data_IF_769277853485
#
_entry.id   IF_769277853485
#
_cell.length_a   1.000
_cell.length_b   1.000
_cell.length_c   1.000
_cell.angle_alpha   90.00
_cell.angle_beta   90.00
_cell.angle_gamma   90.00
#
_symmetry.space_group_name_H-M   'P 1'
#
loop_
_entity.id
_entity.type
_entity.pdbx_description
1 polymer ?
#
# COMPACT_ATOMS: atom_id res chain seq x y z
N UNK A 1 -38.81 14.61 -3.12
CA UNK A 1 -38.25 13.80 -2.14
C UNK A 1 -37.12 13.16 -3.54
N UNK A 2 -37.40 12.47 -4.82
CA UNK A 2 -36.47 11.41 -5.42
C UNK A 2 -35.03 12.07 -5.47
N UNK A 3 -35.52 13.92 -5.85
CA UNK A 3 -33.95 14.75 -6.48
C UNK A 3 -33.21 14.87 -5.55
N UNK A 4 -33.45 14.66 -3.68
CA UNK A 4 -32.47 14.99 -2.90
C UNK A 4 -31.46 13.83 -2.69
N UNK A 5 -32.12 12.57 -2.61
CA UNK A 5 -31.54 11.41 -2.52
C UNK A 5 -30.66 11.46 -4.26
N UNK A 6 -30.89 11.42 -5.29
CA UNK A 6 -30.13 11.76 -6.24
C UNK A 6 -28.67 12.34 -6.29
N UNK A 7 -28.86 13.51 -6.05
CA UNK A 7 -28.10 14.79 -5.80
C UNK A 7 -26.88 14.18 -4.71
N UNK A 8 -27.57 13.48 -3.56
CA UNK A 8 -26.79 13.07 -2.63
C UNK A 8 -25.86 11.88 -2.91
N UNK A 9 -26.29 11.19 -3.57
CA UNK A 9 -25.47 10.26 -4.69
C UNK A 9 -24.38 10.85 -5.60
N UNK A 10 -24.82 11.34 -6.59
CA UNK A 10 -23.92 12.24 -7.18
C UNK A 10 -22.76 12.40 -6.35
N UNK A 11 -23.18 13.42 -5.55
CA UNK A 11 -22.33 14.08 -4.44
C UNK A 11 -21.03 13.23 -3.83
N UNK A 12 -21.64 11.77 -3.41
CA UNK A 12 -21.32 10.66 -2.82
C UNK A 12 -20.07 9.99 -3.66
N UNK A 13 -20.88 10.05 -5.32
CA UNK A 13 -20.04 9.01 -6.35
C UNK A 13 -18.57 10.69 -6.41
N UNK A 14 -18.69 11.62 -6.96
CA UNK A 14 -17.73 12.65 -7.32
C UNK A 14 -16.62 12.63 -6.01
N UNK A 15 -17.51 12.14 -4.47
CA UNK A 15 -15.65 12.10 -3.55
C UNK A 15 -15.00 10.68 -3.73
N UNK A 16 -15.88 9.35 -3.95
CA UNK A 16 -15.49 8.26 -4.39
C UNK A 16 -14.24 8.28 -5.24
N UNK A 17 -15.15 8.88 -6.39
CA UNK A 17 -13.81 8.46 -7.94
C UNK A 17 -12.49 8.88 -7.67
N UNK A 18 -11.99 9.76 -7.35
CA UNK A 18 -10.22 9.93 -6.92
C UNK A 18 -9.64 8.63 -6.32
N UNK A 19 -10.29 8.29 -5.15
CA UNK A 19 -10.18 6.61 -4.71
C UNK A 19 -9.90 5.93 -5.48
N UNK A 20 -11.05 5.48 -6.68
CA UNK A 20 -11.06 4.49 -6.89
C UNK A 20 -9.88 3.95 -8.58
N UNK A 21 -9.75 2.37 -8.43
CA UNK A 21 -8.58 2.23 -9.30
C UNK A 21 -8.78 2.51 -10.74
N UNK A 22 -8.66 2.88 -11.82
CA UNK A 22 -8.73 3.54 -13.33
C UNK A 22 -9.64 2.51 -13.89
N UNK A 23 -9.36 0.93 -13.60
CA UNK A 23 -10.11 0.34 -14.73
C UNK A 23 -11.86 0.11 -13.90
N UNK A 24 -12.08 0.53 -12.23
CA UNK A 24 -13.44 0.74 -11.68
C UNK A 24 -14.07 2.02 -12.30
N UNK A 25 -13.08 2.82 -12.56
CA UNK A 25 -14.05 4.46 -13.19
C UNK A 25 -14.45 4.11 -14.35
N UNK A 26 -13.73 3.50 -15.22
CA UNK A 26 -14.73 3.26 -16.57
C UNK A 26 -15.89 2.41 -16.25
N UNK A 27 -15.73 1.48 -15.46
CA UNK A 27 -17.58 0.93 -15.23
C UNK A 27 -18.18 1.62 -14.47
N UNK A 28 -18.20 2.60 -13.63
CA UNK A 28 -18.65 3.26 -12.82
C UNK A 28 -19.31 4.64 -13.38
N UNK A 29 -18.80 5.13 -14.28
CA UNK A 29 -19.10 6.10 -15.54
C UNK A 29 -20.78 5.46 -16.06
N UNK A 30 -20.46 4.27 -16.61
CA UNK A 30 -21.97 4.15 -17.52
C UNK A 30 -23.26 3.17 -16.32
N UNK A 31 -23.29 3.52 -15.22
CA UNK A 31 -23.75 2.85 -14.16
C UNK A 31 -24.55 4.26 -13.79
N UNK A 32 -26.02 4.29 -14.21
CA UNK A 32 -27.04 4.99 -13.60
C UNK A 32 -27.08 5.32 -12.08
N UNK A 33 -27.51 6.49 -11.65
CA UNK A 33 -27.13 6.52 -10.07
C UNK A 33 -28.60 6.39 -9.60
N UNK A 34 -28.74 4.97 -8.79
CA UNK A 34 -29.87 4.66 -8.07
C UNK A 34 -29.95 4.42 -6.59
N UNK A 35 -31.07 3.78 -6.12
CA UNK A 35 -30.98 3.48 -4.82
C UNK A 35 -29.73 3.35 -4.25
N UNK A 36 -28.80 2.63 -4.94
CA UNK A 36 -27.52 2.24 -5.00
C UNK A 36 -26.40 3.40 -5.26
N UNK A 37 -25.61 3.15 -4.77
CA UNK A 37 -24.60 4.58 -5.29
C UNK A 37 -24.23 4.08 -7.07
N UNK A 38 -24.03 2.84 -7.00
CA UNK A 38 -23.50 2.83 -8.66
C UNK A 38 -24.58 1.74 -8.99
N UNK A 39 -25.82 1.71 -8.32
CA UNK A 39 -27.04 0.58 -8.98
C UNK A 39 -26.85 -0.67 -8.35
N UNK A 40 -27.69 -1.75 -8.82
CA UNK A 40 -28.00 -3.25 -7.95
C UNK A 40 -26.81 -3.83 -9.04
N UNK A 41 -26.84 -3.42 -10.60
CA UNK A 41 -26.28 -4.44 -11.05
C UNK A 41 -24.90 -4.48 -11.46
N UNK A 42 -24.19 -2.68 -10.66
CA UNK A 42 -22.82 -2.66 -10.73
C UNK A 42 -21.95 -4.22 -10.54
N UNK A 43 -22.44 -4.71 -9.03
CA UNK A 43 -21.20 -5.71 -8.83
C UNK A 43 -21.47 -6.96 -9.56
N UNK A 44 -22.40 -7.01 -10.11
CA UNK A 44 -22.50 -8.23 -11.38
C UNK A 44 -21.47 -7.91 -12.65
N UNK A 45 -21.96 -6.83 -13.10
CA UNK A 45 -21.38 -6.38 -14.67
C UNK A 45 -19.80 -6.72 -13.63
N UNK A 46 -19.41 -6.09 -12.67
CA UNK A 46 -17.89 -6.00 -12.34
C UNK A 46 -17.03 -7.50 -12.11
N UNK A 47 -17.78 -8.51 -11.80
CA UNK A 47 -16.99 -9.64 -11.81
C UNK A 47 -17.26 -10.41 -13.31
N UNK A 48 -18.33 -10.31 -14.10
CA UNK A 48 -18.11 -10.67 -15.33
C UNK A 48 -16.80 -9.99 -15.91
N UNK A 49 -17.15 -8.75 -16.07
CA UNK A 49 -15.78 -8.03 -16.36
C UNK A 49 -14.03 -8.25 -16.07
N UNK A 50 -14.60 -8.67 -15.05
CA UNK A 50 -13.15 -9.61 -13.94
C UNK A 50 -12.91 -10.65 -14.92
N UNK A 51 -13.90 -11.72 -14.91
CA UNK A 51 -13.60 -12.69 -15.03
C UNK A 51 -13.52 -12.82 -16.75
N UNK A 52 -13.85 -12.27 -17.31
CA UNK A 52 -13.44 -11.54 -18.66
C UNK A 52 -12.09 -11.24 -19.21
N UNK A 53 -11.68 -10.47 -18.45
CA UNK A 53 -10.26 -9.99 -18.20
C UNK A 53 -9.30 -10.87 -17.58
N UNK A 54 -9.78 -11.99 -16.75
CA UNK A 54 -9.07 -12.92 -16.46
C UNK A 54 -9.15 -14.27 -17.93
N UNK A 55 -9.55 -14.35 -18.40
CA UNK A 55 -10.12 -15.32 -19.47
C UNK A 55 -8.82 -14.73 -20.50
N UNK A 56 -9.24 -13.15 -20.67
CA UNK A 56 -8.13 -13.09 -21.93
C UNK A 56 -7.25 -12.55 -21.69
N UNK A 57 -6.52 -12.45 -20.68
CA UNK A 57 -4.87 -12.87 -20.30
C UNK A 57 -4.51 -14.05 -20.65
N UNK A 58 -5.42 -15.02 -20.34
CA UNK A 58 -4.83 -16.39 -20.80
C UNK A 58 -4.79 -17.16 -22.07
N UNK A 59 -5.69 -15.85 -23.58
CA UNK A 59 -6.31 -16.19 -24.88
C UNK A 59 -4.30 -15.15 -25.34
N UNK A 60 -4.06 -13.90 -24.73
CA UNK A 60 -3.30 -13.56 -24.99
C UNK A 60 -1.94 -14.06 -25.49
N UNK A 61 -1.31 -15.17 -24.25
CA UNK A 61 -0.30 -16.14 -24.61
C UNK A 61 -0.51 -16.95 -26.02
N UNK A 62 -0.94 -16.72 -26.70
CA UNK A 62 -1.03 -17.94 -27.72
C UNK A 62 -0.81 -17.51 -28.92
N UNK A 63 -0.45 -15.74 -29.39
CA UNK A 63 -0.16 -15.12 -31.11
C UNK A 63 0.82 -14.88 -31.14
N UNK A 64 2.41 -15.54 -30.79
CA UNK A 64 3.44 -15.95 -31.86
C UNK A 64 3.65 -17.31 -32.25
N UNK A 65 2.92 -17.75 -32.78
CA UNK A 65 3.32 -18.21 -33.82
C UNK A 65 2.78 -18.96 -35.04
N UNK A 66 2.87 -18.49 -35.87
CA UNK A 66 2.59 -18.90 -37.61
C UNK A 66 3.40 -18.34 -38.13
N UNK A 67 4.31 -19.11 -38.20
CA UNK A 67 5.85 -19.35 -39.54
C UNK A 67 6.25 -20.58 -39.56
N UNK A 68 5.50 -21.02 -40.86
CA UNK A 68 6.18 -22.04 -41.91
C UNK A 68 6.36 -23.33 -41.56
N UNK A 69 5.67 -23.99 -42.25
CA UNK A 69 6.31 -25.93 -41.81
C UNK A 69 7.68 -26.89 -41.73
N UNK A 70 7.84 -27.69 -40.41
CA UNK A 70 8.88 -28.82 -41.26
C UNK A 70 8.46 -29.40 -39.75
N UNK A 71 8.40 -30.75 -40.63
CA UNK A 71 8.07 -32.57 -39.34
C UNK A 71 8.84 -32.53 -38.13
N UNK A 72 8.67 -32.98 -37.11
CA UNK A 72 8.87 -34.64 -36.44
C UNK A 72 7.99 -34.50 -34.83
N UNK A 73 8.11 -35.32 -34.54
CA UNK A 73 7.40 -35.65 -33.16
C UNK A 73 8.52 -35.94 -32.16
N UNK A 74 7.90 -35.66 -30.72
CA UNK A 74 8.90 -35.20 -29.78
C UNK A 74 7.95 -35.38 -28.67
N UNK A 75 7.86 -37.20 -28.23
CA UNK A 75 8.19 -37.57 -27.06
C UNK A 75 7.14 -36.80 -25.68
N UNK A 76 5.68 -37.60 -25.36
CA UNK A 76 5.29 -37.31 -24.07
C UNK A 76 6.28 -37.54 -22.70
N UNK A 77 6.94 -36.56 -21.76
CA UNK A 77 6.73 -37.15 -20.41
C UNK A 77 6.27 -36.85 -19.25
N UNK A 78 4.83 -37.69 -19.01
CA UNK A 78 3.78 -37.51 -17.91
C UNK A 78 4.59 -37.22 -16.49
N UNK A 79 4.07 -36.20 -15.90
CA UNK A 79 4.17 -35.47 -14.38
C UNK A 79 3.08 -35.35 -13.68
N UNK A 80 2.71 -36.02 -13.21
CA UNK A 80 1.71 -36.33 -12.09
C UNK A 80 1.15 -35.27 -11.20
N UNK A 81 -0.03 -34.90 -11.10
CA UNK A 81 -0.34 -34.16 -10.17
C UNK A 81 -0.10 -33.81 -8.94
N UNK A 82 0.26 -32.83 -8.32
CA UNK A 82 0.37 -32.93 -6.74
C UNK A 82 -0.96 -31.96 -6.22
N UNK A 83 -1.57 -32.61 -4.93
CA UNK A 83 -2.60 -31.76 -4.67
C UNK A 83 -2.85 -30.60 -4.22
N UNK A 84 -3.69 -29.75 -4.56
CA UNK A 84 -3.49 -28.04 -4.44
C UNK A 84 -3.72 -27.79 -2.94
N UNK A 85 -2.78 -27.18 -2.64
CA UNK A 85 -2.51 -26.32 -1.31
C UNK A 85 -3.18 -25.04 -1.75
N UNK A 86 -3.74 -24.68 -0.61
CA UNK A 86 -4.80 -23.61 -0.12
C UNK A 86 -4.33 -22.12 -0.71
N UNK A 87 -5.08 -21.57 -1.58
CA UNK A 87 -3.96 -20.29 -2.38
C UNK A 87 -4.62 -19.44 -1.99
N UNK A 88 -4.61 -18.69 -0.34
CA UNK A 88 -5.04 -17.96 -0.49
C UNK A 88 -4.36 -17.11 1.16
N UNK A 89 -2.91 -17.80 0.96
CA UNK A 89 -2.35 -17.28 2.18
C UNK A 89 -0.75 -16.26 1.95
N UNK A 90 -0.58 -16.86 0.18
CA UNK A 90 0.44 -15.90 0.21
C UNK A 90 0.78 -14.30 -0.25
N UNK A 91 -0.36 -13.96 -0.79
CA UNK A 91 -0.37 -12.10 -1.11
C UNK A 91 -0.25 -11.80 0.19
N UNK A 92 -0.57 -11.62 1.84
CA UNK A 92 -0.57 -11.26 2.86
C UNK A 92 1.06 -11.02 2.97
N UNK A 93 1.73 -12.67 2.87
CA UNK A 93 2.83 -12.65 3.60
C UNK A 93 3.83 -11.88 2.75
N UNK A 94 3.42 -12.17 1.32
CA UNK A 94 4.52 -11.50 0.33
C UNK A 94 4.51 -10.04 0.75
N UNK A 95 3.57 -9.24 1.25
CA UNK A 95 3.39 -7.98 1.23
C UNK A 95 4.43 -7.52 2.62
N UNK A 96 4.07 -8.29 3.53
CA UNK A 96 5.08 -8.41 4.84
C UNK A 96 6.43 -8.21 4.81
N UNK A 97 6.86 -9.33 4.09
CA UNK A 97 7.91 -9.29 3.66
C UNK A 97 8.61 -8.22 2.74
N UNK A 98 8.10 -7.76 1.75
CA UNK A 98 8.31 -6.73 1.15
C UNK A 98 8.22 -5.40 1.87
N UNK A 99 7.35 -5.02 3.16
CA UNK A 99 7.45 -4.28 3.77
C UNK A 99 8.70 -4.04 4.86
N UNK A 100 8.88 -5.50 5.09
CA UNK A 100 10.16 -5.14 6.34
C UNK A 100 11.33 -5.33 5.07
N UNK A 101 11.57 -5.79 4.19
CA UNK A 101 12.83 -5.74 3.07
C UNK A 101 12.89 -3.81 2.74
N UNK A 102 11.55 -3.38 2.34
CA UNK A 102 11.84 -1.42 2.10
C UNK A 102 12.28 -0.92 3.03
N UNK A 103 11.45 -1.51 4.43
CA UNK A 103 12.41 -0.23 5.70
C UNK A 103 13.81 -0.58 5.31
N UNK A 104 14.02 -2.23 5.70
CA UNK A 104 15.65 -2.16 5.86
C UNK A 104 16.52 -1.80 5.04
N UNK A 105 16.33 -1.48 3.68
CA UNK A 105 16.82 -0.61 2.66
C UNK A 105 16.82 0.32 2.61
N UNK A 106 15.56 1.31 3.42
CA UNK A 106 15.66 2.32 3.65
C UNK A 106 16.71 3.06 4.90
N UNK A 107 16.56 2.67 5.71
CA UNK A 107 17.81 2.35 6.84
C UNK A 107 19.36 2.18 6.34
N UNK A 108 19.18 1.31 5.50
CA UNK A 108 20.75 1.51 4.37
C UNK A 108 21.27 2.64 4.06
N UNK A 109 19.91 2.98 3.29
CA UNK A 109 20.59 4.08 2.57
C UNK A 109 20.35 5.08 3.37
N UNK A 110 19.47 5.48 4.47
CA UNK A 110 19.43 6.43 5.62
C UNK A 110 20.86 6.72 5.97
N UNK A 111 21.59 5.67 6.76
CA UNK A 111 23.01 5.20 7.34
C UNK A 111 24.00 5.74 6.18
N UNK A 112 24.05 5.65 4.82
CA UNK A 112 24.66 6.18 3.91
C UNK A 112 24.98 7.63 3.76
N UNK A 113 23.83 8.11 3.76
CA UNK A 113 23.06 9.43 3.80
C UNK A 113 23.16 10.40 4.86
N UNK A 114 23.08 9.81 6.18
CA UNK A 114 23.77 10.57 7.11
C UNK A 114 25.27 10.48 7.48
N UNK A 115 26.49 10.04 6.65
CA UNK A 115 27.82 9.56 7.38
C UNK A 115 28.45 10.67 6.32
N UNK A 116 27.90 11.76 5.85
CA UNK A 116 28.75 12.47 5.32
C UNK A 116 28.27 13.85 5.40
N UNK A 117 27.18 13.72 6.43
CA UNK A 117 26.60 15.24 6.81
C UNK A 117 26.74 15.61 8.35
N UNK A 118 27.79 15.77 8.58
CA UNK A 118 27.97 16.58 9.72
C UNK A 118 27.23 17.27 11.04
N UNK A 119 25.97 18.26 10.21
CA UNK A 119 25.51 19.20 10.87
C UNK A 119 24.36 18.92 10.94
N UNK A 120 23.73 19.94 12.61
CA UNK A 120 22.35 19.57 12.64
C UNK A 120 21.34 19.87 12.26
N UNK A 121 21.27 19.64 11.29
CA UNK A 121 20.00 20.55 10.05
C UNK A 121 18.84 19.94 10.36
N UNK A 122 17.59 20.84 11.45
CA UNK A 122 16.49 20.70 11.05
C UNK A 122 15.92 20.98 10.36
N UNK A 123 15.62 19.61 9.71
CA UNK A 123 14.67 19.57 8.13
C UNK A 123 14.88 18.97 7.34
N UNK A 124 16.23 17.79 7.43
CA UNK A 124 16.82 17.25 6.64
C UNK A 124 15.71 16.52 6.18
N UNK A 125 15.46 16.51 3.91
CA UNK A 125 14.68 15.25 3.83
C UNK A 125 15.04 13.88 4.12
N UNK A 126 16.32 13.70 4.28
CA UNK A 126 16.97 12.17 4.44
C UNK A 126 15.89 11.64 5.90
N UNK A 127 16.10 12.65 6.70
CA UNK A 127 15.36 12.12 8.33
C UNK A 127 13.77 12.18 8.18
N UNK A 128 13.08 13.25 7.43
CA UNK A 128 11.61 13.03 7.26
C UNK A 128 11.50 11.78 6.27
N UNK A 129 12.69 11.55 5.74
CA UNK A 129 12.19 10.58 4.26
C UNK A 129 12.19 9.36 5.19
N UNK A 130 13.05 9.04 5.97
CA UNK A 130 13.08 7.78 7.07
C UNK A 130 12.63 7.77 8.04
N UNK A 131 11.60 9.01 8.20
CA UNK A 131 10.67 8.57 9.27
C UNK A 131 9.12 8.18 8.18
N UNK A 132 9.24 8.83 7.56
CA UNK A 132 8.08 8.24 6.41
C UNK A 132 7.99 7.12 6.26
N UNK A 133 9.43 6.48 6.00
CA UNK A 133 9.13 4.84 5.62
C UNK A 133 9.23 4.02 6.63
N UNK A 134 9.05 4.63 7.60
CA UNK A 134 8.67 3.99 9.19
C UNK A 134 10.06 3.14 9.71
N UNK A 135 11.05 3.86 9.44
CA UNK A 135 12.24 3.70 10.36
C UNK A 135 12.00 4.01 12.18
N UNK A 136 12.84 3.19 12.80
CA UNK A 136 12.71 3.43 14.46
C UNK A 136 13.23 5.02 14.61
N UNK A 137 12.47 5.20 15.44
CA UNK A 137 12.51 7.04 15.38
C UNK A 137 14.49 7.31 16.35
N UNK A 138 14.06 6.77 16.61
CA UNK A 138 15.11 6.17 18.20
C UNK A 138 16.74 6.62 17.10
N UNK A 139 16.73 5.71 16.14
CA UNK A 139 17.86 5.34 15.37
C UNK A 139 17.64 7.07 14.23
N UNK A 140 16.91 7.35 14.12
CA UNK A 140 16.89 8.56 12.80
C UNK A 140 17.54 9.98 14.08
N UNK A 141 17.47 9.92 15.38
CA UNK A 141 17.86 10.79 16.31
C UNK A 141 19.32 10.63 16.54
N UNK A 142 19.63 9.06 16.74
CA UNK A 142 21.32 8.76 17.17
C UNK A 142 22.15 9.09 15.81
N UNK A 143 21.54 8.70 14.88
CA UNK A 143 22.15 8.79 13.32
C UNK A 143 22.33 10.32 13.13
N UNK A 144 21.46 11.22 13.16
CA UNK A 144 21.59 12.70 13.02
C UNK A 144 22.03 12.95 14.10
N UNK A 145 22.75 12.59 15.22
CA UNK A 145 23.52 13.36 15.81
C UNK A 145 22.76 14.42 16.73
N UNK A 146 21.11 13.99 17.36
CA UNK A 146 20.57 14.68 18.49
C UNK A 146 21.07 14.03 19.55
N UNK A 147 20.34 14.67 20.71
CA UNK A 147 20.62 14.16 22.24
C UNK A 147 19.18 13.66 21.97
N UNK A 148 19.01 12.58 23.30
CA UNK A 148 17.90 13.34 23.93
C UNK A 148 17.11 14.04 24.45
N UNK A 149 17.64 14.84 25.00
CA UNK A 149 17.10 16.42 25.65
C UNK A 149 16.77 17.37 24.23
N UNK A 150 17.10 16.98 22.96
CA UNK A 150 17.13 17.85 22.54
C UNK A 150 15.69 18.38 22.05
N UNK A 151 15.13 19.08 22.15
CA UNK A 151 14.13 20.31 21.97
C UNK A 151 12.90 20.33 20.55
N UNK A 152 14.24 20.56 20.12
CA UNK A 152 13.96 20.52 18.41
C UNK A 152 13.85 19.14 17.51
N UNK A 153 14.43 18.28 18.06
CA UNK A 153 13.90 16.50 17.86
C UNK A 153 12.63 16.42 18.21
N UNK A 154 12.13 16.93 19.70
CA UNK A 154 11.17 16.95 20.13
C UNK A 154 9.89 17.20 19.72
N UNK A 155 10.20 18.59 19.38
CA UNK A 155 8.97 19.67 18.33
C UNK A 155 8.78 19.10 17.06
N UNK A 156 9.55 18.46 16.55
CA UNK A 156 9.94 18.02 15.18
C UNK A 156 9.09 16.51 14.67
N UNK A 157 9.20 15.59 15.03
CA UNK A 157 8.40 14.72 15.61
C UNK A 157 7.01 14.60 16.49
N UNK A 158 6.55 15.78 16.82
CA UNK A 158 5.41 15.58 18.07
C UNK A 158 5.88 14.87 19.26
N UNK A 159 6.86 14.60 20.00
CA UNK A 159 7.22 13.92 20.82
C UNK A 159 7.77 14.83 22.19
N UNK A 160 6.70 15.61 22.91
CA UNK A 160 7.22 16.51 24.44
C UNK A 160 7.91 15.72 25.37
N UNK A 161 9.08 15.94 24.94
CA UNK A 161 9.97 16.04 26.26
C UNK A 161 9.31 16.26 27.53
N UNK A 162 8.95 15.02 28.31
CA UNK A 162 8.47 15.29 29.90
C UNK A 162 8.99 15.97 30.56
N UNK A 163 10.12 16.59 30.93
CA UNK A 163 10.40 17.33 32.02
C UNK A 163 10.51 16.60 33.24
N UNK A 164 9.46 16.39 33.41
CA UNK A 164 9.18 16.01 34.87
C UNK A 164 8.77 14.32 34.89
N UNK A 165 10.23 13.89 35.52
CA UNK A 165 10.26 12.04 35.42
C UNK A 165 8.97 11.51 36.54
N UNK A 166 8.61 12.29 37.32
CA UNK A 166 6.96 12.03 38.34
C UNK A 166 5.85 12.02 37.08
N UNK A 167 5.82 12.56 35.94
CA UNK A 167 4.36 13.02 35.66
C UNK A 167 3.94 11.60 35.06
N UNK A 168 4.37 10.63 34.95
CA UNK A 168 4.18 9.60 34.57
C UNK A 168 3.46 8.96 35.79
N UNK A 169 4.03 8.46 36.72
CA UNK A 169 3.72 7.88 38.52
C UNK A 169 2.79 8.86 38.49
N UNK A 170 2.11 10.32 38.57
CA UNK A 170 1.39 10.91 39.36
C UNK A 170 0.16 10.57 37.93
N UNK A 171 0.06 10.61 36.63
CA UNK A 171 -0.99 10.10 35.83
C UNK A 171 -1.34 9.14 36.37
N UNK A 172 -0.81 7.49 36.84
CA UNK A 172 -1.26 6.18 36.87
C UNK A 172 -1.87 6.54 38.27
N UNK A 173 -1.23 6.82 39.33
CA UNK A 173 -1.87 7.38 40.58
C UNK A 173 -3.19 8.17 41.12
N UNK A 174 -3.26 8.40 39.56
CA UNK A 174 -4.54 9.75 39.77
C UNK A 174 -5.82 8.74 39.31
N UNK A 175 -5.34 7.75 38.38
CA UNK A 175 -6.56 6.52 37.45
C UNK A 175 -7.25 6.05 38.27
N UNK A 176 -6.29 5.54 39.53
CA UNK A 176 -7.02 4.80 40.77
C UNK A 176 -7.74 5.57 41.65
#
# INVERSE_FOLDING_TARGET
>A
MADVFHAISLHRRYSILPFLDGNVREFSDTCPSNEFLFGKTFPDQWKSASEAQRLGFSIKKKEKALGTASSKPVIYKKLEPKPGSSRVSSSLNSRRQQHKSRIKNEEERFRSAISYRKHYSTGDPATSAAYRAGVYIEMIRERAGWTQKSEIFAKFYNRPLCSDVTAFAKGILSLT
#
